data_IF_869084197742
#
_entry.id   IF_869084197742
#
_cell.length_a   1.000
_cell.length_b   1.000
_cell.length_c   1.000
_cell.angle_alpha   90.00
_cell.angle_beta   90.00
_cell.angle_gamma   90.00
#
_symmetry.space_group_name_H-M   'P 1'
#
loop_
_entity.id
_entity.type
_entity.pdbx_description
1 polymer ?
#
# COMPACT_ATOMS: atom_id res chain seq x y z
N UNK A 1 6.92 9.85 0.59
CA UNK A 1 7.74 11.18 -0.39
C UNK A 1 7.68 10.51 -1.95
N UNK A 2 6.90 9.75 -2.16
CA UNK A 2 6.65 9.53 -3.78
C UNK A 2 5.48 9.41 -4.35
N UNK A 3 4.46 9.68 -3.16
CA UNK A 3 3.47 9.79 -3.88
C UNK A 3 3.14 11.45 -4.33
N UNK A 4 2.72 11.23 -5.52
CA UNK A 4 2.40 12.44 -5.99
C UNK A 4 0.97 13.10 -6.12
N UNK A 5 0.36 12.28 -6.59
CA UNK A 5 -0.88 12.38 -6.35
C UNK A 5 -2.21 11.26 -5.92
N UNK A 6 -3.09 11.18 -4.71
CA UNK A 6 -4.03 10.29 -4.20
C UNK A 6 -5.32 10.66 -4.90
N UNK A 7 -6.28 9.70 -5.40
CA UNK A 7 -7.47 9.84 -5.69
C UNK A 7 -8.88 9.04 -5.62
N UNK A 8 -9.45 9.09 -4.84
CA UNK A 8 -10.60 8.30 -4.72
C UNK A 8 -11.77 8.38 -6.07
N UNK A 9 -11.54 7.46 -6.40
CA UNK A 9 -12.76 7.27 -7.65
C UNK A 9 -14.34 6.95 -6.82
N UNK A 10 -14.36 6.24 -5.88
CA UNK A 10 -15.32 5.64 -4.96
C UNK A 10 -15.10 5.19 -3.66
N UNK A 11 -16.09 4.94 -2.86
CA UNK A 11 -16.34 4.89 -1.30
C UNK A 11 -17.58 4.29 -1.09
N UNK A 12 -17.40 2.97 -0.45
CA UNK A 12 -18.19 2.23 -0.13
C UNK A 12 -18.52 1.82 1.61
N UNK A 13 -18.85 2.37 2.52
CA UNK A 13 -19.02 1.86 3.82
C UNK A 13 -19.95 1.15 4.27
N UNK A 14 -19.91 0.07 4.82
CA UNK A 14 -20.86 -0.59 5.76
C UNK A 14 -20.38 -0.43 7.24
N UNK A 15 -21.12 -1.41 7.81
CA UNK A 15 -21.04 -1.33 9.75
C UNK A 15 -19.39 -2.04 9.67
N UNK A 16 -19.00 -3.23 8.90
CA UNK A 16 -18.33 -4.23 8.93
C UNK A 16 -17.08 -3.58 8.13
N UNK A 17 -17.09 -2.84 7.16
CA UNK A 17 -15.91 -2.90 5.61
C UNK A 17 -15.95 -1.54 5.33
N UNK A 18 -15.14 -0.64 5.06
CA UNK A 18 -14.66 0.38 4.24
C UNK A 18 -14.14 -0.51 3.21
N UNK A 19 -14.68 -0.10 1.71
CA UNK A 19 -14.39 -0.24 0.38
C UNK A 19 -14.19 0.57 -0.42
N UNK A 20 -12.54 1.31 -0.86
CA UNK A 20 -12.29 2.35 -1.40
C UNK A 20 -11.67 1.94 -2.93
N UNK A 21 -12.08 2.58 -4.00
CA UNK A 21 -11.53 2.30 -5.06
C UNK A 21 -10.38 3.63 -5.65
N UNK A 22 -9.67 3.75 -5.66
CA UNK A 22 -8.70 4.50 -5.64
C UNK A 22 -7.55 4.51 -6.61
N UNK A 23 -7.07 5.88 -7.17
CA UNK A 23 -6.02 6.07 -7.98
C UNK A 23 -4.48 6.57 -6.65
N UNK A 24 -3.76 6.12 -7.20
CA UNK A 24 -2.13 6.32 -6.25
C UNK A 24 -1.20 7.04 -7.47
N UNK A 25 -0.54 8.10 -7.57
CA UNK A 25 0.10 7.79 -8.83
C UNK A 25 1.60 8.56 -7.94
N UNK A 26 2.49 7.10 -8.20
CA UNK A 26 3.74 7.34 -7.78
C UNK A 26 4.60 7.76 -8.60
N UNK A 27 5.66 8.22 -8.40
CA UNK A 27 6.89 9.13 -8.67
C UNK A 27 8.03 9.14 -8.68
N UNK A 28 8.93 9.40 -9.06
CA UNK A 28 10.99 9.64 -8.64
C UNK A 28 11.40 9.89 -9.77
N UNK A 29 12.14 10.95 -10.03
CA UNK A 29 13.11 11.30 -11.12
C UNK A 29 12.05 10.71 -12.84
N UNK A 30 12.60 10.05 -13.18
CA UNK A 30 11.45 10.12 -14.81
C UNK A 30 10.65 8.93 -14.65
N UNK A 31 10.41 8.32 -13.75
CA UNK A 31 9.51 7.30 -13.24
C UNK A 31 7.66 8.14 -12.46
N UNK A 32 6.73 8.14 -13.30
CA UNK A 32 5.48 8.23 -13.34
C UNK A 32 4.30 7.70 -13.42
N UNK A 33 3.75 6.52 -12.66
CA UNK A 33 3.06 5.42 -12.88
C UNK A 33 1.62 5.62 -11.91
N UNK A 34 0.14 5.43 -12.68
CA UNK A 34 -0.72 5.67 -11.64
C UNK A 34 -1.30 3.99 -11.46
N UNK A 35 -1.65 3.50 -10.34
CA UNK A 35 -2.03 2.37 -10.27
C UNK A 35 -2.97 2.49 -9.32
N UNK A 36 -4.46 1.74 -10.34
CA UNK A 36 -5.69 1.59 -9.67
C UNK A 36 -5.76 0.70 -8.95
N UNK A 37 -6.43 1.13 -7.37
CA UNK A 37 -6.07 -0.18 -6.52
C UNK A 37 -7.74 -0.32 -5.80
N UNK A 38 -8.36 -1.32 -5.64
CA UNK A 38 -9.50 -1.55 -3.87
C UNK A 38 -8.70 -1.95 -3.36
N UNK A 39 -9.06 -1.56 -2.23
CA UNK A 39 -8.26 -0.81 -0.99
C UNK A 39 -10.05 -1.53 -0.37
N UNK A 40 -9.56 -2.54 0.47
CA UNK A 40 -10.61 -3.00 1.60
C UNK A 40 -10.45 -2.87 2.68
N UNK A 41 -10.67 -2.43 3.45
CA UNK A 41 -10.61 -2.37 5.15
C UNK A 41 -11.41 -3.47 6.00
N UNK A 42 -11.02 -4.12 7.00
CA UNK A 42 -12.01 -4.72 7.47
C UNK A 42 -12.05 -4.07 9.42
N UNK A 43 -13.16 -3.76 9.81
CA UNK A 43 -13.02 -3.24 11.14
C UNK A 43 -12.73 -4.29 12.10
N UNK A 44 -13.81 -5.22 12.07
CA UNK A 44 -13.34 -6.53 12.95
C UNK A 44 -12.14 -6.94 13.02
N UNK A 45 -11.59 -7.04 11.46
CA UNK A 45 -9.93 -7.98 11.64
C UNK A 45 -9.17 -6.87 11.73
N UNK A 46 -9.07 -5.84 11.72
CA UNK A 46 -8.03 -4.84 11.88
C UNK A 46 -7.04 -5.07 10.67
N UNK A 47 -7.64 -5.10 9.24
CA UNK A 47 -6.96 -5.92 8.04
C UNK A 47 -7.10 -5.23 7.06
N UNK A 48 -6.27 -4.59 6.71
CA UNK A 48 -6.43 -3.66 4.77
C UNK A 48 -5.90 -4.34 4.15
N UNK A 49 -6.26 -4.51 2.93
CA UNK A 49 -6.01 -5.66 1.79
C UNK A 49 -6.49 -4.63 0.06
N UNK A 50 -5.32 -4.58 -0.31
CA UNK A 50 -5.21 -3.65 -1.28
C UNK A 50 -5.09 -4.76 -2.59
N UNK A 51 -6.21 -4.62 -3.63
CA UNK A 51 -5.40 -5.59 -4.82
C UNK A 51 -5.31 -4.61 -6.48
N UNK A 52 -4.69 -4.82 -7.21
CA UNK A 52 -4.92 -4.05 -8.09
C UNK A 52 -6.13 -3.95 -8.85
N UNK A 53 -7.10 -3.05 -9.93
CA UNK A 53 -7.60 -3.06 -10.47
C UNK A 53 -6.81 -2.47 -12.05
N UNK A 54 -5.75 -1.86 -12.39
CA UNK A 54 -5.57 -1.37 -13.69
C UNK A 54 -4.29 -0.38 -13.33
N UNK A 55 -3.49 -0.31 -14.18
CA UNK A 55 -2.17 -0.18 -14.07
C UNK A 55 -1.30 -1.11 -14.81
N UNK A 56 -0.14 -0.78 -14.33
CA UNK A 56 1.87 -1.50 -14.75
C UNK A 56 1.50 -2.82 -14.11
N UNK A 57 0.44 -3.48 -13.10
CA UNK A 57 0.83 -4.20 -12.52
C UNK A 57 -0.23 -5.32 -13.40
N UNK A 58 0.32 -6.75 -13.24
CA UNK A 58 -0.31 -7.97 -13.51
C UNK A 58 -1.26 -8.01 -12.75
N UNK A 59 -0.58 -8.20 -11.14
CA UNK A 59 -0.77 -8.63 -10.00
C UNK A 59 -0.41 -8.14 -9.10
N UNK A 60 -1.35 -7.62 -8.23
CA UNK A 60 -0.92 -6.79 -6.58
C UNK A 60 -2.26 -7.25 -5.46
N UNK A 61 -1.21 -8.08 -4.65
CA UNK A 61 -2.21 -8.05 -3.39
C UNK A 61 -1.11 -7.91 -2.11
N UNK A 62 -1.63 -7.11 -1.43
CA UNK A 62 -0.70 -6.54 -0.41
C UNK A 62 -2.20 -6.47 0.87
N UNK A 63 -1.12 -7.11 2.07
CA UNK A 63 -2.39 -6.74 3.59
C UNK A 63 -1.49 -6.53 4.38
N UNK A 64 -1.97 -5.41 5.11
CA UNK A 64 -1.74 -4.63 6.10
C UNK A 64 -2.54 -5.28 7.49
N UNK A 65 -1.98 -5.94 8.07
CA UNK A 65 -2.76 -6.32 9.75
C UNK A 65 -2.64 -5.70 10.87
N UNK A 66 -3.33 -5.31 11.59
CA UNK A 66 -2.70 -4.66 12.95
C UNK A 66 -2.73 -5.09 14.42
N UNK A 67 -2.19 -5.14 15.20
CA UNK A 67 -2.64 -6.11 16.40
C UNK A 67 -1.57 -5.13 17.37
N UNK A 68 -3.01 -5.17 18.46
CA UNK A 68 -2.40 -3.93 19.46
C UNK A 68 -1.63 -5.17 20.85
N UNK A 69 -0.27 -4.99 21.09
CA UNK A 69 0.12 -5.75 22.38
C UNK A 69 1.00 -4.81 23.07
N UNK A 70 0.80 -4.78 24.12
CA UNK A 70 1.31 -3.99 25.49
C UNK A 70 1.30 -2.52 24.94
N UNK A 71 0.41 -1.92 24.70
CA UNK A 71 -0.21 -0.54 24.15
C UNK A 71 0.74 -0.30 23.13
N UNK A 72 1.60 -1.02 22.50
CA UNK A 72 1.93 -1.43 21.21
C UNK A 72 1.23 -1.30 19.86
N UNK A 73 0.92 -0.92 18.79
CA UNK A 73 0.80 -1.83 17.91
C UNK A 73 1.87 -2.31 16.82
N UNK A 74 1.23 -3.65 16.62
CA UNK A 74 2.01 -4.42 15.36
C UNK A 74 1.59 -4.56 14.77
N UNK A 75 2.36 -4.14 13.74
CA UNK A 75 1.62 -4.14 11.85
C UNK A 75 2.70 -5.58 11.46
N UNK A 76 1.48 -6.18 10.59
CA UNK A 76 2.46 -7.24 9.80
C UNK A 76 1.79 -7.14 8.38
N UNK A 77 2.77 -6.82 7.48
CA UNK A 77 2.83 -6.08 5.70
C UNK A 77 3.24 -7.18 4.88
N UNK A 78 2.11 -7.94 4.17
CA UNK A 78 2.56 -8.27 3.24
C UNK A 78 2.03 -8.16 1.80
N UNK A 79 3.16 -8.43 0.83
CA UNK A 79 2.50 -7.93 -0.82
C UNK A 79 3.51 -8.93 -1.42
N UNK A 80 2.69 -9.12 -2.46
CA UNK A 80 2.47 -10.14 -3.55
C UNK A 80 2.58 -9.49 -4.45
N UNK A 81 3.67 -9.02 -5.47
CA UNK A 81 3.32 -8.10 -6.82
C UNK A 81 3.92 -8.82 -7.96
N UNK A 82 3.23 -8.53 -9.08
CA UNK A 82 3.64 -8.64 -10.43
C UNK A 82 4.03 -8.01 -11.25
N UNK A 83 4.69 -7.73 -12.19
CA UNK A 83 4.34 -6.63 -13.14
C UNK A 83 4.19 -7.05 -14.96
N UNK A 84 3.46 -6.48 -15.51
CA UNK A 84 2.96 -6.53 -16.71
C UNK A 84 4.04 -7.29 -17.65
N UNK A 85 5.72 -6.26 -17.55
CA UNK A 85 6.32 -6.64 -18.21
C UNK A 85 7.63 -7.32 -17.63
N UNK A 86 7.88 -8.59 -18.13
CA UNK A 86 8.52 -9.82 -16.98
C UNK A 86 10.54 -9.14 -16.85
N UNK A 87 10.83 -7.95 -17.93
CA UNK A 87 12.09 -7.54 -17.96
C UNK A 87 11.99 -6.79 -16.24
N UNK A 88 11.09 -5.91 -15.91
CA UNK A 88 11.17 -5.04 -14.88
C UNK A 88 10.62 -6.35 -13.67
N UNK A 89 9.92 -7.46 -13.79
CA UNK A 89 9.77 -8.23 -13.08
C UNK A 89 11.34 -8.89 -12.45
N UNK A 90 12.50 -8.90 -13.32
CA UNK A 90 13.91 -9.65 -13.37
C UNK A 90 14.19 -7.95 -12.22
N UNK A 91 14.14 -7.03 -12.75
CA UNK A 91 14.87 -5.80 -11.69
C UNK A 91 13.87 -6.34 -9.97
N UNK A 92 13.00 -6.39 -10.55
CA UNK A 92 12.15 -5.81 -8.99
C UNK A 92 12.48 -6.73 -8.05
N UNK A 93 12.60 -8.45 -8.49
CA UNK A 93 13.31 -9.03 -7.69
C UNK A 93 14.27 -9.05 -6.92
N UNK A 94 15.43 -8.80 -7.35
CA UNK A 94 16.76 -8.26 -7.35
C UNK A 94 17.02 -6.87 -6.63
N UNK A 95 16.14 -6.09 -6.72
CA UNK A 95 15.84 -4.65 -5.41
C UNK A 95 14.45 -4.94 -4.59
N UNK A 96 14.06 -6.07 -4.83
CA UNK A 96 12.62 -6.04 -4.11
C UNK A 96 13.01 -5.69 -2.14
N UNK A 97 13.85 -6.42 -1.76
CA UNK A 97 13.76 -6.38 -0.18
C UNK A 97 14.31 -4.99 0.22
N UNK A 98 15.30 -4.28 -0.71
CA UNK A 98 15.86 -3.06 -0.57
C UNK A 98 14.83 -1.78 -0.71
N UNK A 99 13.67 -1.84 -1.56
CA UNK A 99 12.92 -0.82 -1.84
C UNK A 99 11.40 -1.33 -0.42
N UNK A 100 11.33 -2.52 -0.26
CA UNK A 100 10.16 -2.82 0.61
C UNK A 100 10.72 -2.14 2.07
N UNK A 101 12.28 -2.57 2.31
CA UNK A 101 12.22 -1.74 3.68
C UNK A 101 12.23 -0.09 3.26
N UNK A 102 12.94 0.44 2.20
CA UNK A 102 12.87 1.79 2.32
C UNK A 102 11.01 2.34 2.38
N UNK A 103 10.36 1.53 2.06
CA UNK A 103 8.70 1.95 1.88
C UNK A 103 8.27 2.04 3.88
N UNK A 104 8.49 0.72 4.19
CA UNK A 104 7.61 0.74 5.99
C UNK A 104 8.89 1.26 6.30
N UNK A 105 10.03 1.98 6.31
CA UNK A 105 10.96 3.09 6.97
C UNK A 105 9.79 4.45 6.58
N UNK A 106 9.30 4.38 5.64
CA UNK A 106 8.43 5.90 5.29
C UNK A 106 7.02 5.89 6.12
N UNK A 107 7.23 5.06 6.06
CA UNK A 107 5.53 4.73 6.71
C UNK A 107 5.42 4.72 8.25
N UNK A 108 6.37 3.98 8.95
CA UNK A 108 7.13 4.05 10.34
C UNK A 108 7.27 6.02 10.39
N UNK A 109 8.35 6.28 10.15
CA UNK A 109 8.39 7.62 9.85
C UNK A 109 7.03 8.63 10.05
N UNK A 110 6.32 8.43 9.08
CA UNK A 110 5.20 9.36 9.05
C UNK A 110 4.07 8.92 10.31
N UNK A 111 4.12 7.78 10.81
CA UNK A 111 3.20 7.41 12.20
C UNK A 111 3.47 8.29 13.23
N UNK A 112 5.21 7.99 13.42
CA UNK A 112 5.73 8.83 14.49
C UNK A 112 5.40 10.37 14.31
N UNK A 113 5.92 10.75 13.10
CA UNK A 113 5.20 12.22 12.98
C UNK A 113 3.85 13.12 13.38
N UNK A 114 3.21 12.16 12.42
CA UNK A 114 1.58 12.30 13.18
C UNK A 114 1.45 12.31 14.11
N UNK A 115 1.52 11.43 15.56
CA UNK A 115 1.36 10.58 16.56
C UNK A 115 2.39 11.86 17.71
N UNK A 116 3.31 12.61 16.78
CA UNK A 116 4.27 13.24 18.06
C UNK A 116 3.51 14.92 17.60
N UNK A 117 2.87 15.12 16.84
CA UNK A 117 1.83 16.09 16.75
C UNK A 117 0.08 16.17 17.80
N UNK A 118 0.09 15.22 18.36
CA UNK A 118 -0.97 15.00 19.28
C UNK A 118 -0.47 15.21 20.86
#
# INVERSE_FOLDING_TARGET
PWCLEGKIHEKKSTNDFIEIKADLTVGKRFINETFTSLVLYSRDKDLITVTNRDGPLKHLKNEWKYNEINQSTKIEFLINVELKNNYFNIILKKSFNFGLNKITDAFEERAIRLYKQC
#
